data_IF_587518517476
#
_entry.id   IF_587518517476
#
_cell.length_a   1.000
_cell.length_b   1.000
_cell.length_c   1.000
_cell.angle_alpha   90.00
_cell.angle_beta   90.00
_cell.angle_gamma   90.00
#
_symmetry.space_group_name_H-M   'P 1'
#
loop_
_entity.id
_entity.type
_entity.pdbx_description
1 polymer ?
#
# COMPACT_ATOMS: atom_id res chain seq x y z
N UNK A 1 10.19 4.40 19.89
CA UNK A 1 9.15 4.41 19.58
C UNK A 1 9.11 3.10 18.92
N UNK A 2 8.76 1.86 18.80
CA UNK A 2 8.81 0.51 18.02
C UNK A 2 8.26 0.62 16.49
N UNK A 3 8.76 0.15 15.79
CA UNK A 3 8.34 0.60 14.35
C UNK A 3 6.96 0.24 14.06
N UNK A 4 6.03 0.84 14.58
CA UNK A 4 4.38 -0.01 13.55
C UNK A 4 4.89 0.15 12.08
N UNK A 5 4.36 -1.12 11.69
CA UNK A 5 4.26 -1.26 10.30
C UNK A 5 3.24 -0.50 9.39
N UNK A 6 2.81 0.70 10.41
CA UNK A 6 1.51 1.39 9.44
C UNK A 6 1.97 2.01 7.87
N UNK A 7 3.03 2.16 7.64
CA UNK A 7 3.63 2.28 6.43
C UNK A 7 3.01 0.97 5.30
N UNK A 8 3.01 -0.19 5.79
CA UNK A 8 1.86 -1.08 4.92
C UNK A 8 0.42 -0.43 4.41
N UNK A 9 -0.01 -0.15 5.64
CA UNK A 9 -1.38 1.30 5.02
C UNK A 9 -1.33 2.07 4.25
N UNK A 10 -0.14 3.36 4.25
CA UNK A 10 0.35 4.23 3.05
C UNK A 10 0.43 3.28 2.17
N UNK A 11 1.11 2.35 1.88
CA UNK A 11 1.37 1.53 0.46
C UNK A 11 -0.12 0.90 0.01
N UNK A 12 -0.68 0.31 0.75
CA UNK A 12 -2.16 -0.26 0.23
C UNK A 12 -2.98 0.63 -0.22
N UNK A 13 -3.28 2.10 0.94
CA UNK A 13 -4.10 3.48 -0.04
C UNK A 13 -3.35 4.00 -1.19
N UNK A 14 -2.29 4.16 -1.35
CA UNK A 14 -1.38 4.03 -2.48
C UNK A 14 -2.20 3.46 -3.87
N UNK A 15 -2.03 2.17 -3.78
CA UNK A 15 -2.48 1.20 -4.13
C UNK A 15 -3.96 1.21 -4.95
N UNK A 16 -4.66 1.43 -4.01
CA UNK A 16 -6.31 1.91 -3.85
C UNK A 16 -6.28 3.21 -4.71
N UNK A 17 -5.64 4.59 -4.36
CA UNK A 17 -6.08 5.68 -5.08
C UNK A 17 -4.96 5.80 -6.04
N UNK A 18 -4.36 4.68 -6.55
CA UNK A 18 -3.66 5.05 -7.90
C UNK A 18 -4.01 4.24 -8.94
N UNK A 19 -4.29 3.08 -8.72
CA UNK A 19 -4.62 1.34 -9.32
C UNK A 19 -6.10 1.05 -9.72
N UNK A 20 -6.87 0.42 -8.17
CA UNK A 20 -7.67 -0.26 -7.74
C UNK A 20 -8.94 0.59 -7.94
N UNK A 21 -9.03 1.51 -7.61
CA UNK A 21 -10.04 2.35 -7.43
C UNK A 21 -10.19 3.68 -7.55
N UNK A 22 -8.94 4.64 -7.83
CA UNK A 22 -8.87 5.56 -7.60
C UNK A 22 -9.59 6.27 -8.57
N UNK A 23 -9.78 7.90 -7.78
CA UNK A 23 -10.21 9.38 -9.07
C UNK A 23 -9.61 9.55 -10.19
N UNK A 24 -8.24 9.33 -10.19
CA UNK A 24 -7.40 9.17 -11.06
C UNK A 24 -7.25 8.15 -12.63
N UNK A 25 -8.05 7.15 -11.97
CA UNK A 25 -8.12 6.29 -12.99
C UNK A 25 -9.64 6.21 -13.42
N UNK A 26 -10.27 6.68 -12.61
CA UNK A 26 -11.81 6.66 -12.82
C UNK A 26 -12.22 7.90 -14.05
N UNK A 27 -11.44 8.71 -13.68
CA UNK A 27 -11.47 9.60 -15.27
C UNK A 27 -11.38 9.43 -15.96
N UNK A 28 -10.36 8.74 -16.73
CA UNK A 28 -9.41 7.35 -17.63
C UNK A 28 -10.42 6.69 -18.01
N UNK A 29 -11.55 5.80 -17.04
CA UNK A 29 -12.62 5.21 -17.06
C UNK A 29 -13.53 5.61 -17.77
N UNK A 30 -13.93 6.86 -17.87
CA UNK A 30 -14.60 7.29 -18.09
C UNK A 30 -14.42 8.20 -19.73
N UNK A 31 -13.48 8.04 -20.35
CA UNK A 31 -13.05 8.28 -21.56
C UNK A 31 -12.08 7.48 -22.66
N UNK A 32 -11.27 6.03 -21.87
CA UNK A 32 -10.70 5.48 -22.94
C UNK A 32 -11.52 4.41 -22.86
N UNK A 33 -11.57 3.35 -23.66
CA UNK A 33 -12.44 2.04 -23.31
C UNK A 33 -11.87 1.21 -22.53
N UNK A 34 -12.92 0.01 -21.40
CA UNK A 34 -12.51 -0.53 -20.54
C UNK A 34 -11.63 -1.42 -21.25
N UNK A 35 -11.34 -1.83 -22.45
CA UNK A 35 -10.33 -3.64 -22.67
C UNK A 35 -8.81 -2.60 -22.64
N UNK A 36 -8.54 -1.22 -22.58
CA UNK A 36 -7.16 -0.48 -22.18
C UNK A 36 -7.17 -0.19 -20.76
N UNK A 37 -7.76 -0.60 -19.66
CA UNK A 37 -7.65 -0.25 -18.22
C UNK A 37 -7.24 -1.79 -18.32
N UNK A 38 -7.94 -2.79 -18.78
CA UNK A 38 -7.60 -3.87 -18.32
C UNK A 38 -6.38 -4.54 -18.80
N UNK A 39 -6.39 -3.91 -19.69
CA UNK A 39 -4.92 -4.44 -20.11
C UNK A 39 -3.65 -3.39 -18.88
N UNK A 40 -3.92 -2.42 -18.85
CA UNK A 40 -2.97 -1.85 -17.83
C UNK A 40 -3.00 -2.47 -16.25
N UNK A 41 -4.10 -2.69 -16.18
CA UNK A 41 -4.66 -3.47 -14.83
C UNK A 41 -3.87 -5.25 -14.61
N UNK A 42 -3.72 -5.42 -16.17
CA UNK A 42 -3.36 -7.18 -16.12
C UNK A 42 -1.77 -6.71 -16.28
N UNK A 43 -1.09 -6.12 -16.92
CA UNK A 43 0.33 -5.30 -16.95
C UNK A 43 0.87 -5.56 -16.03
N UNK A 44 -0.02 -4.76 -14.53
CA UNK A 44 0.24 -4.27 -13.40
C UNK A 44 0.64 -5.55 -12.61
N UNK A 45 -0.54 -5.97 -12.57
CA UNK A 45 -0.35 -7.59 -11.73
C UNK A 45 0.81 -8.21 -12.73
N UNK A 46 1.01 -8.69 -13.97
CA UNK A 46 1.79 -9.83 -14.28
C UNK A 46 3.20 -8.93 -14.17
N UNK A 47 3.46 -7.41 -13.75
CA UNK A 47 4.84 -7.31 -13.48
C UNK A 47 4.83 -7.34 -12.21
N UNK A 48 3.96 -7.40 -11.46
CA UNK A 48 4.18 -7.53 -9.69
C UNK A 48 4.45 -8.90 -9.21
N UNK A 49 3.72 -9.87 -9.92
CA UNK A 49 3.79 -11.28 -9.92
C UNK A 49 4.98 -11.81 -10.55
N UNK A 50 5.92 -11.30 -11.43
CA UNK A 50 6.57 -11.73 -12.14
C UNK A 50 7.81 -11.18 -10.71
N UNK A 51 7.75 -9.82 -10.67
CA UNK A 51 9.32 -9.39 -9.55
C UNK A 51 8.81 -9.79 -8.66
N UNK A 52 7.66 -10.50 -7.66
CA UNK A 52 7.94 -11.05 -6.29
C UNK A 52 8.01 -12.57 -6.78
N UNK A 53 8.11 -13.28 -7.22
CA UNK A 53 8.45 -14.98 -7.95
C UNK A 53 10.24 -14.70 -8.04
N UNK A 54 10.67 -13.57 -8.52
CA UNK A 54 12.09 -13.38 -8.85
C UNK A 54 12.48 -12.87 -7.35
N UNK A 55 11.89 -12.32 -6.84
CA UNK A 55 12.35 -11.57 -5.34
C UNK A 55 12.36 -12.68 -4.34
N UNK A 56 11.32 -13.56 -4.51
CA UNK A 56 11.02 -15.35 -3.32
C UNK A 56 12.30 -15.72 -3.47
N UNK A 57 13.01 -15.47 -4.34
CA UNK A 57 14.12 -16.80 -4.41
C UNK A 57 15.10 -16.20 -3.76
N UNK A 58 15.39 -17.04 -2.67
CA UNK A 58 16.64 -16.68 -2.07
C UNK A 58 18.18 -16.24 -2.41
N UNK A 59 18.30 -16.60 -3.82
CA UNK A 59 19.74 -16.82 -4.15
C UNK A 59 19.81 -14.91 -4.84
N UNK A 60 18.79 -14.53 -5.09
CA UNK A 60 18.58 -13.15 -5.75
C UNK A 60 18.36 -12.60 -4.22
N UNK A 61 17.61 -12.66 -3.84
CA UNK A 61 17.35 -11.83 -2.21
C UNK A 61 18.45 -11.85 -1.16
N UNK A 62 19.50 -12.19 -1.32
CA UNK A 62 20.67 -12.22 -0.48
C UNK A 62 22.08 -11.89 -1.05
N UNK A 63 21.87 -11.33 -2.49
CA UNK A 63 22.41 -10.66 -3.21
C UNK A 63 22.43 -9.29 -3.42
N UNK A 64 21.17 -9.02 -2.69
CA UNK A 64 20.95 -7.49 -2.90
C UNK A 64 21.33 -6.61 -1.46
N UNK A 65 21.51 -5.49 -1.40
CA UNK A 65 21.35 -4.51 0.01
C UNK A 65 19.95 -4.26 -0.09
N UNK A 66 19.06 -4.68 1.33
CA UNK A 66 18.10 -4.43 1.22
C UNK A 66 17.72 -3.02 1.18
N UNK A 67 18.40 -2.14 1.84
CA UNK A 67 18.08 -0.75 2.06
C UNK A 67 17.65 -0.27 0.33
N UNK A 68 18.80 -0.45 -0.37
CA UNK A 68 18.95 -0.35 -1.50
C UNK A 68 17.57 -0.59 -2.85
N UNK A 69 17.37 -1.64 -2.81
CA UNK A 69 16.10 -2.62 -3.13
C UNK A 69 14.84 -1.42 -2.66
N UNK A 70 14.46 -1.38 -1.41
CA UNK A 70 13.78 -0.72 -0.86
C UNK A 70 13.31 0.90 -1.59
N UNK A 71 14.54 1.45 -1.17
CA UNK A 71 14.65 2.72 -1.88
C UNK A 71 14.25 2.88 -3.64
N UNK A 72 14.72 1.82 -4.18
CA UNK A 72 14.53 1.76 -5.56
C UNK A 72 13.11 1.66 -5.78
N UNK A 73 12.70 0.63 -5.00
CA UNK A 73 10.86 0.31 -4.89
C UNK A 73 10.27 1.52 -5.12
N UNK A 74 10.27 2.40 -3.91
CA UNK A 74 9.79 3.58 -3.41
C UNK A 74 9.98 4.80 -4.62
N UNK A 75 11.50 4.93 -5.33
CA UNK A 75 11.74 5.58 -6.46
C UNK A 75 10.52 5.21 -7.70
N UNK A 76 10.27 3.81 -8.13
CA UNK A 76 9.64 3.32 -9.31
C UNK A 76 8.14 3.75 -8.82
N UNK A 77 7.45 2.89 -7.51
CA UNK A 77 5.70 3.68 -6.98
C UNK A 77 6.17 5.43 -7.51
N UNK A 78 6.71 5.80 -7.02
CA UNK A 78 6.63 7.47 -7.04
C UNK A 78 6.64 7.90 -8.86
N UNK A 79 7.69 7.57 -9.42
CA UNK A 79 7.58 7.32 -10.67
C UNK A 79 6.39 6.90 -11.60
N UNK A 80 5.81 6.12 -10.87
CA UNK A 80 4.44 5.46 -11.26
C UNK A 80 3.00 6.26 -10.90
N UNK A 81 3.24 6.68 -9.90
CA UNK A 81 2.18 8.05 -9.28
C UNK A 81 2.24 9.14 -10.48
N UNK A 82 3.75 9.67 -10.74
CA UNK A 82 3.27 10.63 -11.34
C UNK A 82 3.18 10.91 -13.17
N UNK A 83 3.15 9.64 -13.52
CA UNK A 83 2.88 9.06 -14.46
C UNK A 83 1.18 8.91 -14.92
N UNK A 84 0.60 8.49 -13.54
CA UNK A 84 -0.73 8.68 -13.86
C UNK A 84 -1.41 10.06 -13.29
N UNK A 85 -0.75 10.72 -12.92
CA UNK A 85 -1.47 12.04 -12.74
C UNK A 85 -1.00 12.61 -13.72
N UNK A 86 0.01 12.71 -14.56
CA UNK A 86 0.54 13.17 -15.95
C UNK A 86 -0.49 12.82 -16.92
N UNK A 87 -0.90 11.85 -16.91
CA UNK A 87 -2.08 11.50 -17.95
C UNK A 87 -3.14 12.51 -17.65
N UNK A 88 -3.49 12.67 -16.50
CA UNK A 88 -4.55 13.46 -15.95
C UNK A 88 -4.73 14.62 -16.66
N UNK A 89 -3.36 15.23 -17.01
CA UNK A 89 -3.30 16.65 -17.86
C UNK A 89 -2.71 16.52 -19.63
N UNK A 90 -3.05 15.54 -19.67
CA UNK A 90 -2.63 15.19 -21.06
C UNK A 90 -3.18 13.89 -21.62
N UNK A 91 -4.29 14.16 -22.68
CA UNK A 91 -4.42 13.12 -23.63
C UNK A 91 -3.67 12.36 -24.77
N UNK A 92 -2.19 13.40 -25.16
CA UNK A 92 -1.21 12.73 -26.06
C UNK A 92 -0.85 11.50 -25.75
N UNK A 93 -0.08 11.76 -24.13
CA UNK A 93 0.71 10.77 -23.63
C UNK A 93 -0.23 9.51 -23.21
N UNK A 94 -1.31 9.88 -22.92
CA UNK A 94 -2.26 8.99 -21.55
C UNK A 94 -1.60 7.24 -21.90
N UNK A 95 -1.88 6.60 -22.83
CA UNK A 95 -2.26 5.61 -23.14
C UNK A 95 -0.61 4.63 -22.73
N UNK A 96 0.34 5.18 -23.16
CA UNK A 96 1.77 4.99 -23.50
C UNK A 96 2.53 5.14 -21.85
N UNK A 97 2.29 6.21 -21.07
CA UNK A 97 2.92 6.31 -19.91
C UNK A 97 1.81 6.11 -18.81
N UNK A 98 0.48 5.42 -19.23
CA UNK A 98 -0.66 4.38 -18.17
C UNK A 98 0.57 3.16 -18.15
N UNK A 99 1.03 2.11 -19.54
CA UNK A 99 1.77 1.38 -19.47
C UNK A 99 2.90 1.33 -18.66
N UNK A 100 3.64 2.56 -18.72
CA UNK A 100 4.99 2.34 -18.20
C UNK A 100 5.01 3.01 -16.68
N UNK A 101 3.43 3.53 -16.35
CA UNK A 101 3.01 3.36 -15.20
C UNK A 101 2.75 2.35 -14.17
N UNK A 102 2.18 1.45 -14.98
CA UNK A 102 1.76 0.04 -14.71
C UNK A 102 3.16 -1.07 -14.46
N UNK A 103 4.19 -1.11 -15.47
CA UNK A 103 5.72 -1.49 -15.05
C UNK A 103 6.19 -1.22 -14.02
N UNK A 104 6.40 0.44 -13.93
CA UNK A 104 7.02 0.82 -12.89
C UNK A 104 6.36 0.81 -11.19
N UNK A 105 5.02 0.84 -11.32
CA UNK A 105 4.29 0.66 -10.43
C UNK A 105 4.16 -0.95 -9.39
N UNK A 106 3.70 -1.78 -10.91
CA UNK A 106 3.92 -3.63 -10.46
C UNK A 106 5.27 -4.22 -9.76
N UNK A 107 6.23 -3.43 -10.66
CA UNK A 107 7.92 -3.64 -10.19
C UNK A 107 8.04 -3.29 -9.11
N UNK A 108 7.82 -1.98 -8.50
CA UNK A 108 8.05 -0.69 -7.20
C UNK A 108 7.32 -1.83 -6.14
N UNK A 109 6.05 -1.92 -6.73
CA UNK A 109 4.74 -1.98 -5.71
C UNK A 109 5.27 -4.06 -4.74
N UNK A 110 6.21 -4.49 -5.37
CA UNK A 110 6.19 -5.88 -5.45
C UNK A 110 7.65 -5.93 -4.54
N UNK A 111 8.70 -5.05 -5.12
CA UNK A 111 9.38 -5.06 -4.00
C UNK A 111 9.09 -4.63 -2.71
N UNK A 112 8.44 -3.83 -2.75
CA UNK A 112 7.60 -3.61 -1.32
C UNK A 112 7.40 -3.90 -0.35
N UNK A 113 6.45 -4.95 -1.01
CA UNK A 113 5.21 -5.96 -0.51
C UNK A 113 6.14 -7.52 -0.12
N UNK A 114 7.59 -7.23 -0.98
CA UNK A 114 8.08 -8.82 -0.10
C UNK A 114 9.08 -8.68 0.99
N UNK A 115 9.61 -7.34 1.13
CA UNK A 115 10.42 -6.57 2.74
C UNK A 115 9.01 -6.71 3.47
N UNK A 116 7.83 -6.11 3.51
CA UNK A 116 6.67 -6.39 4.46
C UNK A 116 6.14 -7.51 4.69
N UNK A 117 6.30 -8.64 3.72
CA UNK A 117 6.17 -9.97 4.23
C UNK A 117 8.10 -9.97 5.05
N UNK A 118 9.14 -9.93 5.03
CA UNK A 118 9.92 -10.01 6.01
C UNK A 118 9.48 -9.19 7.55
N UNK A 119 8.81 -7.96 7.21
CA UNK A 119 8.80 -7.03 8.43
C UNK A 119 7.42 -8.08 9.11
N UNK A 120 6.22 -8.43 8.36
CA UNK A 120 5.79 -9.58 9.24
C UNK A 120 5.56 -10.66 10.06
N UNK A 121 6.81 -11.72 9.00
CA UNK A 121 7.03 -13.12 9.71
C UNK A 121 7.94 -12.80 10.72
N UNK A 122 8.11 -11.75 11.50
CA UNK A 122 8.68 -11.51 12.73
C UNK A 122 7.38 -11.64 13.81
N UNK A 123 5.98 -11.63 13.85
CA UNK A 123 4.89 -11.40 14.37
C UNK A 123 3.93 -12.40 14.77
N UNK A 124 3.28 -12.79 15.90
CA UNK A 124 2.65 -14.12 15.65
C UNK A 124 1.47 -13.17 14.34
N UNK A 125 0.75 -14.48 14.14
CA UNK A 125 -0.41 -14.29 12.75
C UNK A 125 -1.32 -13.58 13.71
N UNK A 126 -1.79 -13.67 14.82
CA UNK A 126 -2.79 -12.59 15.27
C UNK A 126 -2.34 -11.13 15.17
N UNK A 127 -1.22 -10.83 15.42
CA UNK A 127 -0.84 -9.47 15.26
C UNK A 127 -0.48 -8.93 13.99
N UNK A 128 0.16 -10.07 13.26
CA UNK A 128 0.04 -9.62 11.81
C UNK A 128 -1.06 -9.32 10.98
N UNK A 129 -1.80 -9.67 11.25
CA UNK A 129 -3.46 -9.97 11.10
C UNK A 129 -4.23 -8.33 11.61
N UNK A 130 -4.01 -8.05 12.76
CA UNK A 130 -4.82 -6.28 13.36
C UNK A 130 -3.91 -5.57 12.42
N UNK A 131 -2.35 -5.71 12.59
CA UNK A 131 -1.85 -4.77 11.61
C UNK A 131 -2.11 -4.18 10.83
N UNK A 132 -2.22 -5.37 9.77
CA UNK A 132 -2.45 -5.46 9.04
C UNK A 132 -4.39 -4.62 8.33
N UNK A 133 -4.91 -5.23 9.34
CA UNK A 133 -6.36 -4.45 9.46
C UNK A 133 -6.41 -3.37 9.27
N UNK A 134 -5.73 -2.24 10.48
CA UNK A 134 -5.37 -1.37 10.76
C UNK A 134 -4.57 -0.66 9.48
N UNK A 135 -4.04 -1.25 9.02
CA UNK A 135 -3.38 -0.56 8.07
C UNK A 135 -4.38 -0.26 6.88
N UNK A 136 -5.35 -1.46 6.70
CA UNK A 136 -6.25 -1.24 5.62
C UNK A 136 -7.27 -0.38 6.11
N UNK A 137 -7.55 0.12 7.38
CA UNK A 137 -8.64 0.87 8.02
C UNK A 137 -8.08 2.12 7.14
N UNK A 138 -6.62 2.66 7.91
CA UNK A 138 -5.71 3.98 7.47
C UNK A 138 -6.31 3.97 6.10
N UNK A 139 -5.54 2.79 4.98
CA UNK A 139 -6.03 3.11 3.57
C UNK A 139 -7.20 3.88 3.49
N UNK A 140 -7.72 3.23 3.72
CA UNK A 140 -9.45 3.53 3.24
C UNK A 140 -9.53 5.20 3.95
N UNK A 141 -9.34 5.02 4.85
CA UNK A 141 -9.71 6.98 5.73
C UNK A 141 -9.02 7.69 4.48
N UNK A 142 -7.48 7.51 4.33
CA UNK A 142 -7.09 8.31 3.36
C UNK A 142 -7.43 8.07 1.92
N UNK A 143 -7.43 7.48 1.32
CA UNK A 143 -8.28 7.14 -0.06
C UNK A 143 -9.95 8.36 0.36
N UNK A 144 -10.48 8.09 1.20
CA UNK A 144 -11.94 8.58 1.51
C UNK A 144 -11.42 10.22 1.61
N UNK A 145 -10.87 10.20 2.39
CA UNK A 145 -10.32 11.64 2.83
C UNK A 145 -9.27 12.29 1.12
N UNK A 146 -8.65 11.75 0.32
CA UNK A 146 -8.55 12.18 -0.80
C UNK A 146 -9.22 12.97 -1.77
N UNK A 147 -10.70 11.67 -1.84
CA UNK A 147 -11.67 11.71 -2.94
C UNK A 147 -12.66 13.23 -2.39
N UNK A 148 -12.53 13.86 -1.52
CA UNK A 148 -13.21 14.79 -1.19
C UNK A 148 -12.29 16.37 -1.24
N UNK A 149 -11.18 16.20 -1.46
CA UNK A 149 -10.33 17.25 -1.46
C UNK A 149 -9.80 17.89 -2.91
N UNK A 150 -9.27 19.14 -3.26
CA UNK A 150 -8.67 19.40 -4.86
C UNK A 150 -7.57 18.35 -4.91
N UNK A 151 -8.12 18.87 -6.56
CA UNK A 151 -6.55 17.36 -7.20
C UNK A 151 -5.04 17.83 -7.14
N UNK A 152 -4.81 19.06 -7.15
CA UNK A 152 -3.45 18.98 -7.00
C UNK A 152 -3.17 18.59 -5.39
N UNK A 153 -4.23 18.78 -4.37
CA UNK A 153 -3.91 17.94 -2.88
C UNK A 153 -3.79 16.33 -3.02
N UNK A 154 -4.53 15.88 -3.69
CA UNK A 154 -4.97 14.43 -4.08
C UNK A 154 -3.25 14.19 -4.44
N UNK A 155 -2.69 14.69 -5.14
CA UNK A 155 -1.75 14.19 -6.05
C UNK A 155 -0.91 14.17 -5.02
N UNK A 156 -0.20 15.43 -4.18
CA UNK A 156 0.33 15.54 -3.49
C UNK A 156 0.73 14.62 -2.12
N UNK A 157 -0.38 14.20 -1.83
CA UNK A 157 -0.89 13.33 -0.58
C UNK A 157 -0.56 11.97 -1.02
N UNK A 158 -1.27 11.79 -2.54
CA UNK A 158 -0.71 10.36 -3.14
C UNK A 158 1.01 10.07 -3.72
N UNK A 159 1.43 11.17 -4.08
CA UNK A 159 3.31 11.35 -3.90
C UNK A 159 3.85 11.10 -2.80
N UNK A 160 3.35 10.82 -1.74
CA UNK A 160 4.01 11.48 -0.19
C UNK A 160 3.46 10.45 0.23
N UNK A 161 3.02 8.90 0.16
CA UNK A 161 2.17 7.77 0.54
C UNK A 161 3.61 6.98 0.28
N UNK A 162 4.03 6.49 -0.62
CA UNK A 162 4.92 5.66 -1.05
C UNK A 162 6.28 5.76 -0.22
N UNK A 163 6.41 7.24 0.13
CA UNK A 163 7.79 8.08 0.82
C UNK A 163 7.65 7.39 2.63
N UNK A 164 6.36 7.58 2.90
CA UNK A 164 5.77 6.82 4.00
C UNK A 164 5.74 6.39 4.30
N UNK A 165 5.81 4.77 3.61
CA UNK A 165 5.86 3.61 3.45
C UNK A 165 7.21 2.93 3.79
N UNK A 166 8.00 3.51 2.60
CA UNK A 166 9.50 2.92 2.84
C UNK A 166 9.88 3.85 4.00
N UNK A 167 10.12 4.75 4.24
CA UNK A 167 10.43 5.57 5.53
C UNK A 167 10.31 4.51 7.08
N UNK A 168 8.73 4.30 7.35
CA UNK A 168 8.32 3.36 8.15
C UNK A 168 8.64 1.94 7.90
N UNK A 169 8.81 1.62 7.24
CA UNK A 169 9.54 0.22 6.36
C UNK A 169 11.04 -0.13 7.09
N UNK A 170 11.92 1.13 6.34
CA UNK A 170 13.20 0.89 6.90
C UNK A 170 13.69 1.25 8.20
N UNK A 171 12.70 1.78 8.78
CA UNK A 171 12.82 1.75 10.46
C UNK A 171 12.82 0.75 11.19
N UNK A 172 11.40 -0.27 10.64
CA UNK A 172 10.97 -1.12 11.02
C UNK A 172 11.81 -2.24 11.13
N UNK A 173 12.79 -2.67 9.96
CA UNK A 173 13.47 -3.52 9.74
C UNK A 173 14.90 -3.37 10.19
N UNK A 174 14.89 -1.59 10.68
CA UNK A 174 16.60 -1.29 11.67
C UNK A 174 16.32 -1.79 12.87
N UNK A 175 15.06 -1.92 13.83
CA UNK A 175 14.68 -1.91 14.89
C UNK A 175 14.56 -3.27 15.46
N UNK A 176 15.09 -4.33 14.55
CA UNK A 176 14.85 -5.45 15.53
C UNK A 176 15.92 -6.59 16.09
N UNK A 177 17.05 -5.30 16.75
CA UNK A 177 17.46 -6.12 17.68
C UNK A 177 16.69 -6.04 19.42
N UNK A 178 15.69 -5.36 19.31
CA UNK A 178 15.03 -5.16 20.49
C UNK A 178 13.65 -6.47 20.62
N UNK A 179 13.79 -7.74 19.55
CA UNK A 179 12.21 -7.71 20.11
C UNK A 179 12.19 -9.05 20.79
N UNK A 180 13.02 -9.99 21.50
CA UNK A 180 12.57 -10.74 22.59
C UNK A 180 12.18 -10.66 23.78
N UNK A 181 12.28 -9.30 23.69
CA UNK A 181 12.31 -8.66 25.50
C UNK A 181 10.95 -7.88 25.54
N UNK A 182 9.88 -7.64 24.50
CA UNK A 182 8.89 -6.67 24.33
C UNK A 182 7.51 -7.49 24.83
N UNK A 183 6.83 -8.53 24.71
CA UNK A 183 5.69 -9.38 24.11
C UNK A 183 4.81 -9.12 25.10
N UNK A 184 4.93 -9.42 26.28
CA UNK A 184 3.81 -9.48 27.73
C UNK A 184 3.09 -8.24 27.80
N UNK A 185 3.76 -6.66 27.87
CA UNK A 185 3.10 -5.72 28.79
C UNK A 185 2.06 -4.81 27.06
N UNK A 186 2.44 -5.01 25.67
CA UNK A 186 1.74 -4.13 24.57
C UNK A 186 0.36 -5.43 24.48
N UNK A 187 0.44 -6.55 24.91
CA UNK A 187 -0.71 -7.36 24.65
C UNK A 187 -2.16 -7.20 25.57
N UNK A 188 -2.24 -6.37 27.00
CA UNK A 188 -2.94 -6.20 28.13
C UNK A 188 -3.70 -5.08 27.21
N UNK A 189 -2.73 -4.17 26.67
CA UNK A 189 -3.49 -2.56 26.43
C UNK A 189 -4.10 -2.90 25.21
N UNK A 190 -4.04 -3.39 24.34
CA UNK A 190 -4.46 -3.75 22.73
C UNK A 190 -5.48 -4.61 22.51
N UNK A 191 -5.55 -5.91 23.49
CA UNK A 191 -6.49 -6.51 23.62
C UNK A 191 -8.11 -5.68 24.00
N UNK A 192 -8.16 -4.88 25.09
CA UNK A 192 -9.24 -3.76 25.50
C UNK A 192 -9.37 -2.92 24.24
N UNK A 193 -8.10 -2.57 23.02
CA UNK A 193 -8.63 -1.32 22.52
C UNK A 193 -9.46 -2.48 21.38
N UNK A 194 -9.24 -3.63 21.12
CA UNK A 194 -9.87 -4.52 20.14
C UNK A 194 -10.98 -4.87 20.50
N UNK A 195 -11.14 -5.09 22.05
CA UNK A 195 -12.55 -5.34 22.37
C UNK A 195 -13.67 -4.41 22.15
N UNK A 196 -13.08 -2.90 22.28
CA UNK A 196 -13.92 -1.93 22.62
C UNK A 196 -13.95 -1.51 21.15
N UNK A 197 -13.17 -2.21 20.02
CA UNK A 197 -13.50 -2.02 18.74
C UNK A 197 -14.50 -2.88 17.97
N UNK A 198 -14.48 -4.13 18.45
CA UNK A 198 -15.08 -5.19 18.22
C UNK A 198 -16.84 -5.27 19.04
N UNK A 199 -16.66 -4.43 19.89
CA UNK A 199 -18.27 -4.21 20.61
C UNK A 199 -18.80 -3.51 19.69
N UNK A 200 -18.17 -1.90 19.32
CA UNK A 200 -18.48 -1.04 18.89
C UNK A 200 -18.91 -1.35 16.75
N UNK A 201 -18.26 -1.87 16.31
CA UNK A 201 -18.63 -2.17 15.13
C UNK A 201 -19.89 -3.44 15.02
N UNK A 202 -19.44 -4.26 15.99
CA UNK A 202 -21.22 -5.20 15.94
C UNK A 202 -22.12 -4.53 16.37
N UNK A 203 -22.40 -3.59 17.38
CA UNK A 203 -23.56 -2.56 17.50
C UNK A 203 -23.52 -2.14 16.44
N UNK A 204 -22.91 -1.64 15.64
CA UNK A 204 -23.23 -0.42 14.46
C UNK A 204 -24.10 -1.64 13.40
N UNK A 205 -23.46 -2.55 13.41
CA UNK A 205 -24.13 -3.42 12.25
C UNK A 205 -25.45 -4.04 13.03
N UNK A 206 -25.78 -4.06 14.37
CA UNK A 206 -26.28 -4.68 14.84
C UNK A 206 -27.86 -3.62 14.49
N UNK A 207 -27.50 -2.28 14.79
CA UNK A 207 -28.64 -1.45 14.79
C UNK A 207 -28.86 -1.04 13.48
N UNK A 208 -27.93 -1.17 12.22
CA UNK A 208 -28.09 -1.34 10.62
C UNK A 208 -29.19 -2.58 10.64
N UNK A 209 -28.98 -3.72 10.64
CA UNK A 209 -29.93 -4.74 10.83
C UNK A 209 -31.05 -4.45 10.51
N UNK A 210 -31.70 -3.96 12.29
CA UNK A 210 -32.51 -3.53 12.74
C UNK A 210 -33.48 -2.12 12.27
N UNK A 211 -32.57 -1.47 10.91
CA UNK A 211 -33.32 -0.52 9.89
C UNK A 211 -33.72 -0.64 9.01
N UNK A 212 -33.53 -1.98 8.51
CA UNK A 212 -33.69 -2.61 7.07
C UNK A 212 -34.89 -3.72 6.99
#
# INVERSE_FOLDING_TARGET
MRGWPIGLGFWAGWLWVTFLNGPFVYRFLLTLESTYINIVMLLFLACNTITYLVLANESYYKKFNNKLVIICGMILMVCSTLLIVGTAFSTVLGLYALYLAAILGGIGSAIILVFYGELYSQYSIKRAGLYYGICLAIATLVYLGVSFIHLYLAILITLLLPIFSVYSLIKGLSSNNLIIIADNEDYAKLDNILHTISYNVLFVLLCWWANV
#
